data_IF_986886306428
#
_entry.id   IF_986886306428
#
_cell.length_a   1.000
_cell.length_b   1.000
_cell.length_c   1.000
_cell.angle_alpha   90.00
_cell.angle_beta   90.00
_cell.angle_gamma   90.00
#
_symmetry.space_group_name_H-M   'P 1'
#
loop_
_entity.id
_entity.type
_entity.pdbx_description
1 polymer ?
#
# COMPACT_ATOMS: atom_id res chain seq x y z
N UNK A 1 22.86 0.86 -3.60
CA UNK A 1 21.89 2.08 -3.32
C UNK A 1 20.52 0.81 -4.18
N UNK A 2 19.78 1.32 -3.51
CA UNK A 2 18.31 0.66 -4.27
C UNK A 2 18.08 1.61 -4.92
N UNK A 3 17.34 0.94 -6.59
CA UNK A 3 16.60 1.44 -7.59
C UNK A 3 15.00 1.37 -7.54
N UNK A 4 14.57 2.57 -6.87
CA UNK A 4 12.95 2.35 -6.48
C UNK A 4 12.08 2.65 -8.27
N UNK A 5 13.25 2.90 -8.98
CA UNK A 5 12.41 3.91 -10.67
C UNK A 5 11.23 2.91 -11.12
N UNK A 6 11.69 1.45 -10.87
CA UNK A 6 10.56 0.54 -11.53
C UNK A 6 9.24 -0.01 -10.60
N UNK A 7 9.34 0.59 -9.36
CA UNK A 7 8.58 -0.11 -8.37
C UNK A 7 7.24 0.58 -8.71
N UNK A 8 6.00 -0.51 -8.87
CA UNK A 8 4.80 0.18 -9.40
C UNK A 8 4.40 0.31 -7.99
N UNK A 9 3.65 1.06 -7.75
CA UNK A 9 2.71 1.59 -6.05
C UNK A 9 1.64 2.15 -6.56
N UNK A 10 0.05 1.30 -6.02
CA UNK A 10 -1.15 1.71 -6.73
C UNK A 10 -1.81 2.24 -5.24
N UNK A 11 -2.36 3.38 -5.03
CA UNK A 11 -3.10 3.83 -4.05
C UNK A 11 -4.07 4.12 -4.57
N UNK A 12 -5.15 3.54 -2.96
CA UNK A 12 -6.37 3.35 -2.84
C UNK A 12 -6.98 4.62 -1.58
N UNK A 13 -7.74 5.63 -2.05
CA UNK A 13 -8.13 6.87 -0.99
C UNK A 13 -8.79 7.16 -1.65
N UNK A 14 -10.59 7.53 -1.16
CA UNK A 14 -11.46 8.69 -1.24
C UNK A 14 -11.43 9.96 -0.97
N UNK A 15 -9.88 10.43 -0.19
CA UNK A 15 -9.72 11.55 -0.14
C UNK A 15 -8.66 12.35 -1.16
N UNK A 16 -8.91 12.92 -2.41
CA UNK A 16 -7.71 13.26 -3.48
C UNK A 16 -7.39 14.11 -3.05
N UNK A 17 -7.11 15.00 -1.67
CA UNK A 17 -6.18 15.65 -1.28
C UNK A 17 -4.91 14.78 -0.59
N UNK A 18 -5.05 13.95 -0.17
CA UNK A 18 -4.31 12.69 0.43
C UNK A 18 -3.63 12.06 -1.11
N UNK A 19 -4.24 11.74 -2.17
CA UNK A 19 -3.89 10.78 -3.14
C UNK A 19 -2.87 11.80 -3.64
N UNK A 20 -2.97 13.37 -3.77
CA UNK A 20 -2.04 14.39 -4.94
C UNK A 20 -1.07 14.15 -4.02
N UNK A 21 -0.71 14.48 -2.45
CA UNK A 21 0.23 14.49 -1.61
C UNK A 21 0.96 13.18 -1.66
N UNK A 22 0.08 11.85 -1.56
CA UNK A 22 0.58 10.78 -1.71
C UNK A 22 1.62 10.62 -3.25
N UNK A 23 0.82 10.57 -4.28
CA UNK A 23 1.42 11.05 -5.23
C UNK A 23 2.89 11.84 -6.02
N UNK A 24 3.00 13.00 -4.79
CA UNK A 24 4.08 13.62 -5.19
C UNK A 24 5.28 12.93 -4.52
N UNK A 25 4.63 12.62 -2.79
CA UNK A 25 5.95 12.39 -2.51
C UNK A 25 6.36 10.76 -3.11
N UNK A 26 5.67 9.61 -3.83
CA UNK A 26 6.07 8.60 -4.36
C UNK A 26 7.11 9.01 -5.63
N UNK A 27 6.82 9.73 -6.24
CA UNK A 27 6.96 10.30 -7.77
C UNK A 27 8.80 10.75 -7.15
N UNK A 28 8.91 11.90 -5.99
CA UNK A 28 9.72 12.24 -5.92
C UNK A 28 10.57 11.07 -5.23
N UNK A 29 10.42 9.95 -4.43
CA UNK A 29 10.94 8.36 -4.22
C UNK A 29 11.79 7.73 -5.77
N UNK A 30 10.85 7.90 -6.30
CA UNK A 30 11.30 7.06 -7.58
C UNK A 30 10.11 6.37 -8.06
N UNK A 31 9.38 6.61 -7.75
CA UNK A 31 8.15 5.08 -7.93
C UNK A 31 7.24 5.33 -9.26
N UNK A 32 6.74 4.28 -9.82
CA UNK A 32 5.80 4.47 -10.43
C UNK A 32 4.20 4.34 -9.54
N UNK A 33 3.62 5.91 -10.06
CA UNK A 33 2.16 5.83 -9.10
C UNK A 33 0.91 5.51 -9.93
N UNK A 34 0.29 4.62 -9.25
CA UNK A 34 -1.02 4.87 -10.08
C UNK A 34 -2.29 5.20 -8.87
N UNK A 35 -3.86 5.23 -9.07
CA UNK A 35 -3.97 6.21 -7.71
C UNK A 35 -5.62 5.70 -8.28
N UNK A 36 -6.37 5.21 -7.38
CA UNK A 36 -8.14 4.94 -7.29
C UNK A 36 -8.78 5.45 -6.57
N UNK A 37 -9.67 5.63 -6.45
CA UNK A 37 -10.62 6.34 -5.15
C UNK A 37 -11.93 5.01 -4.45
N UNK A 38 -11.92 4.20 -5.59
CA UNK A 38 -12.92 3.31 -5.77
C UNK A 38 -12.38 1.79 -5.82
N UNK A 39 -12.88 1.19 -4.93
CA UNK A 39 -12.51 -0.45 -4.72
C UNK A 39 -12.77 -1.42 -5.92
N UNK A 40 -13.67 -1.19 -6.55
CA UNK A 40 -13.78 -1.54 -8.09
C UNK A 40 -12.70 -1.21 -8.88
N UNK A 41 -12.04 0.34 -9.10
CA UNK A 41 -10.89 0.59 -9.54
C UNK A 41 -9.76 0.14 -9.18
N UNK A 42 -9.33 -0.22 -7.82
CA UNK A 42 -8.44 -1.11 -7.44
C UNK A 42 -8.10 -2.41 -7.47
N UNK A 43 -9.61 -3.16 -7.97
CA UNK A 43 -9.35 -4.51 -8.08
C UNK A 43 -9.33 -4.70 -10.17
N UNK A 44 -9.31 -3.69 -10.81
CA UNK A 44 -9.49 -3.48 -12.12
C UNK A 44 -8.03 -3.40 -12.24
N UNK A 45 -7.24 -2.46 -11.66
CA UNK A 45 -5.90 -1.87 -11.57
C UNK A 45 -4.92 -3.42 -11.19
N UNK A 46 -5.64 -3.68 -10.53
CA UNK A 46 -4.91 -5.00 -9.61
C UNK A 46 -4.33 -6.28 -10.57
N UNK A 47 -5.92 -6.12 -11.38
CA UNK A 47 -6.09 -7.28 -12.37
C UNK A 47 -5.35 -7.21 -13.56
N UNK A 48 -5.05 -5.91 -13.74
CA UNK A 48 -4.66 -6.29 -15.39
C UNK A 48 -3.30 -5.47 -15.57
N UNK A 49 -2.74 -5.50 -14.03
CA UNK A 49 -1.01 -5.14 -14.17
C UNK A 49 -0.13 -5.72 -13.15
N UNK A 50 1.13 -5.54 -12.84
CA UNK A 50 1.32 -5.79 -11.51
C UNK A 50 1.86 -4.69 -10.45
N UNK A 51 1.80 -4.84 -9.19
CA UNK A 51 2.03 -3.78 -8.51
C UNK A 51 3.06 -3.97 -7.35
N UNK A 52 4.05 -3.40 -6.71
CA UNK A 52 5.09 -3.86 -6.06
C UNK A 52 4.23 -3.90 -4.38
N UNK A 53 3.31 -2.94 -4.47
CA UNK A 53 2.82 -2.07 -3.00
C UNK A 53 1.86 -1.75 -3.45
N UNK A 54 0.23 -2.05 -2.84
CA UNK A 54 -0.75 -1.10 -2.24
C UNK A 54 -0.55 -0.49 -0.95
N UNK A 55 -1.19 0.92 -1.37
CA UNK A 55 -1.16 1.70 -0.07
C UNK A 55 -2.74 2.17 -0.45
N UNK A 56 -3.88 1.98 0.89
CA UNK A 56 -4.66 2.14 1.35
C UNK A 56 -5.04 3.17 2.23
N UNK A 57 -6.16 3.59 2.85
CA UNK A 57 -6.86 4.24 3.84
C UNK A 57 -7.73 3.57 4.48
N UNK A 58 -7.31 3.54 5.67
CA UNK A 58 -7.79 3.02 7.19
C UNK A 58 -9.21 3.75 6.76
N UNK A 59 -9.52 4.58 6.87
CA UNK A 59 -10.90 5.36 6.69
C UNK A 59 -11.65 5.29 5.80
N UNK A 60 -11.59 4.84 4.53
CA UNK A 60 -12.26 4.26 3.32
C UNK A 60 -13.59 4.49 3.83
N UNK A 61 -14.62 5.32 3.58
CA UNK A 61 -16.08 4.65 4.32
C UNK A 61 -16.49 4.00 3.25
N UNK A 62 -17.41 2.65 4.14
CA UNK A 62 -17.84 1.23 3.80
C UNK A 62 -16.72 0.37 3.09
N UNK A 63 -15.94 0.45 3.36
CA UNK A 63 -14.67 -0.65 3.15
C UNK A 63 -14.38 -1.52 4.28
N UNK A 64 -14.76 -2.64 4.14
CA UNK A 64 -14.74 -4.09 4.90
C UNK A 64 -13.25 -4.45 4.64
N UNK A 65 -12.35 -3.92 5.62
CA UNK A 65 -10.77 -4.23 5.47
C UNK A 65 -10.38 -5.28 5.19
N UNK A 66 -11.22 -6.31 6.50
CA UNK A 66 -10.92 -7.66 6.41
C UNK A 66 -11.23 -8.94 4.94
N UNK A 67 -12.16 -8.42 4.46
CA UNK A 67 -12.81 -8.66 2.90
C UNK A 67 -11.85 -8.46 2.02
N UNK A 68 -11.62 -7.35 2.25
CA UNK A 68 -10.15 -6.45 0.80
C UNK A 68 -9.13 -6.89 1.09
N UNK A 69 -8.59 -7.21 2.22
CA UNK A 69 -7.29 -8.23 2.38
C UNK A 69 -7.09 -9.65 1.56
N UNK A 70 -8.23 -9.79 1.78
CA UNK A 70 -8.61 -11.28 1.61
C UNK A 70 -8.65 -11.50 -0.11
N UNK A 71 -9.65 -10.78 -0.79
CA UNK A 71 -9.31 -10.50 -2.03
C UNK A 71 -8.45 -10.14 -2.80
N UNK A 72 -7.26 -9.10 -2.59
CA UNK A 72 -6.41 -8.96 -2.68
C UNK A 72 -5.00 -9.91 -2.61
N UNK A 73 -5.40 -11.00 -1.60
CA UNK A 73 -4.27 -11.90 -1.44
C UNK A 73 -4.84 -12.84 -2.57
N UNK A 74 -5.85 -13.29 -2.81
CA UNK A 74 -6.15 -14.07 -4.43
C UNK A 74 -5.84 -13.59 -5.65
N UNK A 75 -5.43 -12.25 -5.49
CA UNK A 75 -4.78 -11.78 -6.70
C UNK A 75 -3.38 -11.99 -7.12
N UNK A 76 -2.41 -11.73 -6.04
CA UNK A 76 -1.31 -11.70 -5.71
C UNK A 76 -0.50 -11.70 -4.64
N UNK A 77 0.24 -12.71 -3.90
CA UNK A 77 0.65 -13.05 -3.08
C UNK A 77 1.71 -12.27 -2.55
N UNK A 78 2.49 -11.84 -3.53
CA UNK A 78 3.78 -11.29 -3.25
C UNK A 78 4.36 -10.16 -3.15
N UNK A 79 2.64 -9.30 -3.56
CA UNK A 79 2.48 -7.95 -3.31
C UNK A 79 2.76 -7.70 -1.78
N UNK A 80 3.10 -6.17 -1.30
CA UNK A 80 3.32 -5.83 -0.20
C UNK A 80 2.09 -4.90 -0.05
N UNK A 81 1.34 -4.88 1.40
CA UNK A 81 0.06 -4.31 1.47
C UNK A 81 0.32 -3.29 2.80
N UNK A 82 0.36 -2.29 2.39
CA UNK A 82 0.25 -0.78 4.18
C UNK A 82 -0.84 -0.03 3.96
N UNK A 83 -1.17 0.05 5.08
CA UNK A 83 -2.72 0.59 5.29
C UNK A 83 -2.11 2.03 6.01
N UNK A 84 -2.59 3.12 5.62
CA UNK A 84 -2.58 4.37 6.83
C UNK A 84 -3.27 4.58 7.78
N UNK A 85 -2.98 5.12 8.68
CA UNK A 85 -3.89 4.45 10.13
C UNK A 85 -3.63 5.98 10.98
N UNK A 86 -4.38 6.15 11.73
CA UNK A 86 -4.69 7.29 12.73
C UNK A 86 -4.23 6.99 14.22
N UNK A 87 -4.05 5.71 14.79
CA UNK A 87 -4.05 5.47 15.78
C UNK A 87 -2.68 4.42 15.77
N UNK A 88 -2.76 4.10 17.05
CA UNK A 88 -0.90 3.23 17.08
C UNK A 88 -1.16 2.35 16.96
N UNK A 89 -0.05 1.56 16.06
CA UNK A 89 0.39 0.03 15.48
C UNK A 89 -0.69 -1.08 15.93
N UNK A 90 -0.65 -1.27 17.64
CA UNK A 90 -1.46 -1.89 18.65
C UNK A 90 -2.55 -2.34 18.71
N UNK A 91 -3.23 -0.83 18.56
CA UNK A 91 -4.99 -0.82 18.00
C UNK A 91 -5.29 -2.16 16.44
N UNK A 92 -4.36 -1.71 15.72
CA UNK A 92 -4.64 -2.39 14.67
C UNK A 92 -4.61 -4.11 14.57
N UNK A 93 -3.11 -3.89 15.30
CA UNK A 93 -3.17 -5.69 15.43
C UNK A 93 -3.77 -6.53 15.95
N UNK A 94 -4.48 -6.05 16.96
CA UNK A 94 -5.63 -6.04 18.01
C UNK A 94 -6.82 -6.74 17.02
N UNK A 95 -6.90 -5.79 15.90
CA UNK A 95 -8.55 -5.89 15.47
C UNK A 95 -8.02 -6.21 14.24
N UNK A 96 -7.03 -6.91 13.43
CA UNK A 96 -6.76 -7.40 12.23
C UNK A 96 -5.92 -8.39 12.34
N UNK A 97 -4.65 -8.46 13.35
CA UNK A 97 -4.30 -9.64 13.44
C UNK A 97 -2.98 -10.13 12.49
N UNK A 98 -3.12 -10.81 11.67
CA UNK A 98 -2.30 -11.41 10.75
C UNK A 98 -2.86 -11.52 9.73
N UNK A 99 -3.68 -10.40 9.15
CA UNK A 99 -4.87 -10.20 7.97
C UNK A 99 -4.12 -10.05 6.89
N UNK A 100 -3.00 -9.83 6.75
CA UNK A 100 -2.20 -9.77 5.10
C UNK A 100 -1.80 -8.14 5.28
N UNK A 101 -2.00 -7.51 6.21
CA UNK A 101 -1.37 -6.04 6.27
C UNK A 101 0.40 -6.08 6.71
N UNK A 102 1.48 -5.40 5.86
CA UNK A 102 2.64 -6.13 5.95
C UNK A 102 3.02 -4.05 6.48
N UNK A 103 2.81 -3.51 6.26
CA UNK A 103 3.15 -2.21 6.50
C UNK A 103 2.13 -1.27 7.80
N UNK A 104 2.05 -0.12 8.10
CA UNK A 104 1.31 0.46 8.96
C UNK A 104 2.25 1.77 8.74
N UNK A 105 1.46 2.58 8.20
CA UNK A 105 2.00 4.40 7.86
C UNK A 105 1.00 5.01 8.83
N UNK A 106 1.86 5.86 9.67
CA UNK A 106 0.71 6.24 11.08
C UNK A 106 0.76 7.82 10.84
N UNK A 107 -0.47 8.58 10.37
CA UNK A 107 -0.52 10.47 10.40
C UNK A 107 -0.20 10.69 11.64
N UNK A 108 0.32 11.59 11.52
CA UNK A 108 0.70 12.61 10.44
C UNK A 108 2.04 11.94 9.59
N UNK A 109 2.26 12.05 8.62
CA UNK A 109 3.59 11.42 7.82
C UNK A 109 3.98 12.21 7.07
N UNK A 110 5.51 12.39 6.45
CA UNK A 110 5.94 13.06 5.39
C UNK A 110 6.93 11.91 4.58
N UNK A 111 7.70 12.53 4.14
CA UNK A 111 8.49 12.15 2.83
C UNK A 111 9.84 10.94 3.48
N UNK A 112 10.19 11.19 4.85
CA UNK A 112 11.20 10.42 4.79
C UNK A 112 10.41 8.88 5.89
N UNK A 113 8.87 9.21 6.17
CA UNK A 113 8.19 7.91 6.72
C UNK A 113 7.85 6.90 5.02
N UNK A 114 7.07 7.64 4.25
CA UNK A 114 6.76 7.05 3.08
C UNK A 114 8.56 6.37 2.31
N UNK A 115 8.85 7.11 2.45
CA UNK A 115 10.09 6.40 1.71
C UNK A 115 11.07 5.42 2.50
N UNK A 116 11.09 5.23 3.88
CA UNK A 116 11.83 3.95 4.67
C UNK A 116 10.06 2.78 4.41
N UNK A 117 9.05 2.85 4.39
CA UNK A 117 8.32 2.22 3.80
C UNK A 117 8.38 1.44 2.18
N UNK A 118 8.84 2.40 1.64
CA UNK A 118 8.69 2.27 0.18
C UNK A 118 10.32 1.03 0.33
N UNK A 119 11.08 1.32 0.97
CA UNK A 119 12.28 0.82 0.49
C UNK A 119 12.26 -0.59 1.58
N UNK A 120 11.75 -0.79 2.56
CA UNK A 120 11.20 -1.93 3.18
C UNK A 120 10.48 -2.83 2.07
N UNK A 121 9.10 -2.01 1.64
CA UNK A 121 8.65 -2.85 0.67
C UNK A 121 9.19 -3.76 -0.52
N UNK A 122 10.21 -2.88 -0.95
CA UNK A 122 10.95 -3.37 -2.11
C UNK A 122 11.95 -4.81 -1.60
N UNK A 123 12.20 -4.15 -0.59
CA UNK A 123 13.34 -5.61 -0.42
C UNK A 123 12.53 -6.71 0.22
N UNK A 124 11.28 -6.53 0.81
CA UNK A 124 10.33 -7.39 1.58
C UNK A 124 9.87 -8.46 0.04
N UNK A 125 9.64 -7.40 -1.12
CA UNK A 125 9.09 -7.99 -2.59
C UNK A 125 10.31 -8.62 -3.42
N UNK A 126 12.05 -8.31 -2.97
CA UNK A 126 12.53 -8.88 -3.95
C UNK A 126 12.81 -10.42 -2.73
N UNK A 127 12.84 -10.16 -1.70
CA UNK A 127 12.93 -11.87 -1.02
C UNK A 127 11.64 -12.70 -1.59
N UNK A 128 10.73 -12.41 -1.40
CA UNK A 128 9.22 -13.05 -1.89
C UNK A 128 9.63 -13.85 -3.16
N UNK A 129 10.03 -13.13 -4.18
CA UNK A 129 10.14 -13.05 -5.39
C UNK A 129 11.30 -13.99 -5.71
N UNK A 130 12.35 -14.03 -5.16
CA UNK A 130 13.92 -14.78 -5.29
C UNK A 130 13.45 -16.60 -4.48
N UNK A 131 12.58 -16.41 -3.30
CA UNK A 131 11.91 -17.61 -2.80
C UNK A 131 11.36 -18.59 -3.81
N UNK A 132 10.29 -18.04 -4.71
CA UNK A 132 9.21 -18.49 -5.30
C UNK A 132 10.40 -19.26 -6.82
#
# INVERSE_FOLDING_TARGET
>A
MLNLINMEVLLFDCRSDQLVMMEEILARIGCKVSSVMKKYECFAKLMSGKYDLVIFDHGIPGLDVTGFLTEIETIDRCMSIAMMVTLPSRFYEDKYGCSGIDFLLLKPFGYNEVLLLVREAFQYSLKLRKAS
#
